data_IF_458652634762
#
_entry.id   IF_458652634762
#
_cell.length_a   1.000
_cell.length_b   1.000
_cell.length_c   1.000
_cell.angle_alpha   90.00
_cell.angle_beta   90.00
_cell.angle_gamma   90.00
#
_symmetry.space_group_name_H-M   'P 1'
#
loop_
_entity.id
_entity.type
_entity.pdbx_description
1 polymer ?
#
# COMPACT_ATOMS: atom_id res chain seq x y z
N UNK A 1 11.80 0.51 -21.57
CA UNK A 1 11.22 1.56 -20.57
C UNK A 1 10.15 2.65 -21.44
N UNK A 2 9.07 2.94 -20.52
CA UNK A 2 8.17 3.57 -21.13
C UNK A 2 8.75 5.15 -21.48
N UNK A 3 9.50 5.74 -20.65
CA UNK A 3 9.63 7.15 -21.27
C UNK A 3 11.85 7.03 -21.44
N UNK A 4 11.40 6.65 -23.04
CA UNK A 4 12.67 7.05 -23.67
C UNK A 4 13.62 7.87 -23.64
N UNK A 5 12.77 8.92 -23.68
CA UNK A 5 13.64 10.49 -23.53
C UNK A 5 14.35 10.90 -22.38
N UNK A 6 13.99 10.64 -21.62
CA UNK A 6 14.92 10.56 -20.32
C UNK A 6 16.13 9.30 -19.85
N UNK A 7 15.82 7.93 -20.95
CA UNK A 7 16.79 7.40 -20.62
C UNK A 7 18.01 7.86 -21.97
N UNK A 8 17.46 8.53 -23.25
CA UNK A 8 18.33 9.33 -24.33
C UNK A 8 18.85 9.80 -23.56
N UNK A 9 18.50 11.01 -22.85
CA UNK A 9 19.31 12.09 -22.15
C UNK A 9 20.26 11.86 -20.88
N UNK A 10 19.74 10.55 -20.23
CA UNK A 10 20.79 10.09 -19.04
C UNK A 10 21.84 9.25 -20.10
N UNK A 11 21.82 8.73 -21.46
CA UNK A 11 23.03 8.59 -21.87
C UNK A 11 23.54 9.39 -22.76
N UNK A 12 23.10 11.01 -23.08
CA UNK A 12 23.97 11.82 -23.36
C UNK A 12 24.59 12.72 -22.53
N UNK A 13 24.33 12.16 -21.26
CA UNK A 13 25.01 12.71 -20.37
C UNK A 13 26.11 12.38 -19.80
N UNK A 14 26.10 10.25 -19.57
CA UNK A 14 27.05 9.73 -19.60
C UNK A 14 28.33 9.80 -20.81
N UNK A 15 27.65 10.13 -22.12
CA UNK A 15 28.77 10.17 -22.66
C UNK A 15 29.79 11.45 -23.14
N UNK A 16 29.29 12.21 -22.39
CA UNK A 16 29.74 13.56 -22.35
C UNK A 16 30.64 13.61 -20.88
N UNK A 17 30.03 13.15 -19.65
CA UNK A 17 30.98 12.99 -18.58
C UNK A 17 31.85 12.25 -18.95
N UNK A 18 32.16 11.09 -20.29
CA UNK A 18 33.04 9.94 -20.08
C UNK A 18 34.13 11.00 -21.07
N UNK A 19 33.83 11.95 -21.27
CA UNK A 19 35.12 12.95 -22.67
C UNK A 19 34.62 12.25 -23.48
N UNK A 20 33.94 11.45 -24.54
CA UNK A 20 33.63 11.47 -25.32
C UNK A 20 32.95 12.77 -25.94
N UNK A 21 33.43 13.31 -27.10
CA UNK A 21 33.53 14.83 -27.84
C UNK A 21 31.92 14.27 -28.30
N UNK A 22 30.66 15.24 -27.80
CA UNK A 22 29.43 15.37 -28.38
C UNK A 22 29.52 15.73 -29.15
N UNK A 23 29.16 15.25 -30.97
CA UNK A 23 29.02 16.18 -31.84
C UNK A 23 26.83 16.44 -31.96
N UNK A 24 26.64 15.58 -30.78
CA UNK A 24 24.87 15.15 -30.39
C UNK A 24 24.69 16.90 -29.93
N UNK A 25 23.48 17.23 -30.48
CA UNK A 25 22.35 18.09 -30.03
C UNK A 25 21.92 17.44 -28.71
N UNK A 26 21.74 18.45 -27.56
CA UNK A 26 20.79 17.72 -25.87
C UNK A 26 19.54 17.48 -26.19
N UNK A 27 18.94 16.21 -25.99
CA UNK A 27 17.84 15.90 -26.35
C UNK A 27 16.45 16.58 -25.42
N UNK A 28 16.08 17.32 -26.46
CA UNK A 28 14.97 18.46 -25.98
C UNK A 28 14.16 17.13 -25.61
N UNK A 29 13.43 16.71 -25.85
CA UNK A 29 12.20 16.24 -25.51
C UNK A 29 11.81 15.53 -24.05
N UNK A 30 12.98 15.35 -23.15
CA UNK A 30 12.81 14.91 -21.87
C UNK A 30 12.82 16.69 -20.97
N UNK A 31 12.90 17.77 -21.49
CA UNK A 31 12.56 19.27 -20.83
C UNK A 31 10.98 19.72 -20.88
N UNK A 32 10.62 19.33 -19.73
CA UNK A 32 8.97 19.84 -19.50
C UNK A 32 8.89 21.12 -19.70
N UNK A 33 7.66 22.11 -19.73
CA UNK A 33 7.69 23.20 -19.90
C UNK A 33 8.18 24.28 -18.69
N UNK A 34 7.82 23.65 -17.52
CA UNK A 34 8.39 23.93 -16.01
C UNK A 34 10.10 24.31 -16.35
N UNK A 35 10.72 23.44 -16.82
CA UNK A 35 11.98 23.16 -17.19
C UNK A 35 12.95 24.56 -18.12
N UNK A 36 12.02 24.64 -19.18
CA UNK A 36 12.60 25.21 -20.21
C UNK A 36 12.79 26.63 -20.32
N UNK A 37 12.72 27.15 -18.70
CA UNK A 37 13.13 28.72 -18.04
C UNK A 37 14.45 28.60 -18.26
N UNK A 38 14.87 27.82 -17.28
CA UNK A 38 16.15 27.18 -17.12
C UNK A 38 17.04 26.79 -17.77
N UNK A 39 16.50 25.72 -18.56
CA UNK A 39 17.11 25.11 -19.71
C UNK A 39 17.78 25.56 -20.95
N UNK A 40 16.92 26.26 -21.78
CA UNK A 40 17.03 27.05 -22.67
C UNK A 40 17.28 28.61 -22.17
N UNK A 41 18.34 29.49 -22.52
CA UNK A 41 18.73 30.77 -22.58
C UNK A 41 18.47 31.35 -23.09
N UNK A 42 18.49 33.37 -23.53
CA UNK A 42 17.71 34.15 -24.00
C UNK A 42 18.31 33.53 -25.60
N UNK A 43 19.76 33.26 -26.03
CA UNK A 43 20.29 33.01 -27.13
C UNK A 43 19.55 31.36 -27.90
N UNK A 44 18.39 31.03 -27.08
CA UNK A 44 18.34 28.92 -27.11
C UNK A 44 19.61 28.34 -26.68
N UNK A 45 20.70 28.95 -26.08
CA UNK A 45 21.93 28.21 -25.76
C UNK A 45 21.68 27.39 -24.55
N UNK A 46 22.03 26.26 -24.50
CA UNK A 46 21.63 24.84 -23.54
C UNK A 46 22.28 25.25 -22.41
N UNK A 47 21.88 25.62 -21.14
CA UNK A 47 22.68 25.22 -19.69
C UNK A 47 22.63 24.10 -19.25
N UNK A 48 23.76 23.68 -19.63
CA UNK A 48 24.03 22.57 -19.28
C UNK A 48 24.20 21.96 -17.89
N UNK A 49 24.14 22.76 -16.34
CA UNK A 49 24.01 22.69 -15.95
C UNK A 49 22.40 22.46 -15.15
N UNK A 50 22.03 23.86 -15.29
CA UNK A 50 19.86 23.07 -16.00
C UNK A 50 19.59 21.97 -16.24
N UNK A 51 20.37 21.55 -17.33
CA UNK A 51 19.77 20.70 -17.91
C UNK A 51 20.03 19.18 -17.43
N UNK A 52 21.52 19.00 -16.94
CA UNK A 52 21.40 18.24 -15.91
C UNK A 52 20.83 17.98 -14.62
N UNK A 53 20.53 18.84 -14.47
CA UNK A 53 19.38 18.92 -13.11
C UNK A 53 18.19 18.75 -13.54
N UNK A 54 17.62 19.02 -14.57
CA UNK A 54 16.27 18.72 -15.45
C UNK A 54 16.25 17.23 -15.90
N UNK A 55 17.22 16.64 -16.06
CA UNK A 55 17.90 14.84 -16.35
C UNK A 55 17.28 14.45 -15.63
N UNK A 56 18.27 14.51 -14.09
CA UNK A 56 17.83 13.96 -12.48
C UNK A 56 16.20 13.95 -12.18
N UNK A 57 15.72 15.01 -12.29
CA UNK A 57 14.58 15.18 -11.65
C UNK A 57 13.48 14.26 -12.59
N UNK A 58 13.55 14.16 -13.67
CA UNK A 58 12.55 13.52 -14.57
C UNK A 58 13.04 12.14 -14.42
N UNK A 59 14.64 11.96 -14.18
CA UNK A 59 14.74 10.07 -13.51
C UNK A 59 14.38 9.78 -12.42
N UNK A 60 14.20 10.47 -11.51
CA UNK A 60 13.50 10.41 -10.23
C UNK A 60 12.24 10.47 -10.22
N UNK A 61 11.05 11.14 -11.47
CA UNK A 61 10.00 11.07 -11.26
C UNK A 61 9.67 9.84 -12.12
N UNK A 62 10.21 9.63 -13.12
CA UNK A 62 10.38 7.94 -14.20
C UNK A 62 10.58 7.12 -13.25
N UNK A 63 11.18 6.80 -12.32
CA UNK A 63 11.82 6.20 -11.42
C UNK A 63 10.47 5.62 -10.38
N UNK A 64 9.89 6.60 -9.70
CA UNK A 64 8.77 6.57 -8.83
C UNK A 64 7.53 5.92 -9.41
N UNK A 65 7.33 6.38 -10.71
CA UNK A 65 6.56 6.10 -11.80
C UNK A 65 6.61 4.17 -12.58
N UNK A 66 7.53 4.30 -12.56
CA UNK A 66 7.89 2.98 -13.13
C UNK A 66 8.22 3.03 -14.22
N UNK A 67 8.31 3.96 -15.03
CA UNK A 67 8.23 4.42 -16.29
C UNK A 67 9.90 3.90 -16.81
N UNK A 68 10.75 3.80 -15.94
CA UNK A 68 12.33 3.55 -16.16
C UNK A 68 12.63 2.60 -14.69
N UNK A 69 13.58 1.30 -15.09
CA UNK A 69 14.10 0.48 -14.13
C UNK A 69 15.48 0.64 -14.43
N UNK A 70 16.18 -0.48 -13.52
CA UNK A 70 17.55 0.28 -12.52
C UNK A 70 17.34 -1.57 -12.85
N UNK A 71 18.71 -2.54 -13.63
CA UNK A 71 19.41 -3.65 -13.37
C UNK A 71 20.86 -3.44 -12.76
N UNK A 72 21.01 -4.08 -12.14
CA UNK A 72 20.84 -4.94 -10.66
C UNK A 72 19.88 -4.80 -10.19
N UNK A 73 19.20 -3.90 -9.98
CA UNK A 73 18.01 -3.65 -8.64
C UNK A 73 16.70 -4.43 -8.23
N UNK A 74 16.79 -4.01 -6.63
CA UNK A 74 15.50 -5.04 -6.12
C UNK A 74 14.24 -3.98 -6.43
N UNK A 75 14.74 -2.94 -5.57
CA UNK A 75 13.93 -1.70 -5.49
C UNK A 75 13.42 -0.80 -6.58
N UNK A 76 14.15 -1.19 -7.71
CA UNK A 76 13.59 -0.15 -8.87
C UNK A 76 13.68 -1.20 -10.18
N UNK A 77 13.40 -2.54 -9.63
CA UNK A 77 13.55 -3.62 -11.01
C UNK A 77 12.28 -3.94 -12.12
N UNK A 78 12.49 -3.95 -13.14
CA UNK A 78 11.30 -4.16 -14.20
C UNK A 78 10.23 -5.27 -13.49
N UNK A 79 8.78 -5.05 -12.72
CA UNK A 79 8.27 -6.43 -12.29
C UNK A 79 7.99 -7.31 -13.42
N UNK A 80 7.91 -6.86 -14.62
CA UNK A 80 7.44 -7.79 -15.62
C UNK A 80 8.50 -8.65 -16.17
N UNK A 81 10.01 -8.91 -15.57
CA UNK A 81 10.86 -9.78 -16.04
C UNK A 81 10.52 -10.75 -15.54
N UNK A 82 9.94 -11.02 -14.09
CA UNK A 82 9.23 -12.54 -13.84
C UNK A 82 7.86 -12.80 -14.10
N UNK A 83 7.41 -12.34 -15.69
CA UNK A 83 5.75 -12.81 -16.06
C UNK A 83 6.46 -13.37 -16.92
N UNK A 84 5.54 -14.56 -17.09
CA UNK A 84 5.99 -15.62 -18.37
C UNK A 84 5.68 -14.20 -19.16
N UNK A 85 6.15 -14.78 -20.76
CA UNK A 85 6.17 -14.11 -21.62
C UNK A 85 6.24 -15.09 -22.72
N UNK A 86 6.06 -14.82 -23.94
CA UNK A 86 6.01 -15.66 -25.49
C UNK A 86 5.97 -17.02 -25.50
N UNK A 87 6.93 -18.13 -25.58
CA UNK A 87 6.01 -19.34 -25.89
C UNK A 87 5.95 -19.81 -24.03
N UNK A 88 6.65 -19.12 -23.64
CA UNK A 88 6.04 -20.06 -22.07
C UNK A 88 4.93 -19.50 -21.43
N UNK A 89 4.31 -18.14 -21.96
CA UNK A 89 3.00 -18.20 -21.72
C UNK A 89 1.82 -19.06 -22.95
N UNK A 90 2.05 -18.92 -23.53
CA UNK A 90 1.64 -19.74 -24.57
C UNK A 90 0.82 -21.10 -23.95
N UNK A 91 1.90 -22.10 -23.53
CA UNK A 91 2.24 -23.44 -22.52
C UNK A 91 1.48 -23.18 -21.56
N UNK A 92 1.70 -22.52 -20.61
CA UNK A 92 0.47 -21.81 -19.60
C UNK A 92 -0.60 -21.39 -19.42
N UNK A 93 -0.77 -20.48 -20.73
CA UNK A 93 -1.97 -20.07 -20.86
C UNK A 93 -3.67 -20.41 -20.94
N UNK A 94 -3.16 -21.88 -21.20
CA UNK A 94 -4.85 -22.34 -21.25
C UNK A 94 -5.17 -23.40 -19.57
N UNK A 95 -3.76 -23.58 -18.92
CA UNK A 95 -3.78 -24.39 -17.34
C UNK A 95 -4.56 -22.85 -16.66
N UNK A 96 -3.50 -21.83 -16.45
CA UNK A 96 -4.06 -20.69 -16.36
C UNK A 96 -5.27 -19.96 -16.01
N UNK A 97 -5.92 -19.70 -17.49
CA UNK A 97 -7.43 -19.54 -17.56
C UNK A 97 -8.20 -20.16 -17.15
N UNK A 98 -8.39 -21.47 -17.03
CA UNK A 98 -9.35 -22.42 -16.68
C UNK A 98 -8.99 -22.64 -14.87
N UNK A 99 -7.98 -22.20 -14.76
CA UNK A 99 -7.86 -22.36 -12.79
C UNK A 99 -8.15 -20.95 -12.22
N UNK A 100 -8.46 -19.77 -13.04
CA UNK A 100 -9.04 -18.47 -12.82
C UNK A 100 -10.51 -18.17 -13.59
N UNK A 101 -10.96 -19.47 -13.83
CA UNK A 101 -12.40 -19.42 -14.80
C UNK A 101 -12.65 -18.44 -15.96
N UNK A 102 -11.55 -18.17 -16.40
CA UNK A 102 -11.81 -17.42 -17.76
C UNK A 102 -11.64 -18.30 -18.94
N UNK A 103 -11.86 -17.62 -20.19
CA UNK A 103 -11.30 -18.19 -21.17
C UNK A 103 -10.11 -18.37 -22.09
N UNK A 104 -9.67 -18.96 -22.45
CA UNK A 104 -8.47 -19.08 -23.59
C UNK A 104 -8.71 -17.85 -24.66
N UNK A 105 -10.11 -17.58 -24.83
CA UNK A 105 -9.88 -16.44 -25.98
C UNK A 105 -10.45 -15.69 -25.63
N UNK A 106 -9.19 -14.25 -25.32
CA UNK A 106 -9.38 -13.10 -24.80
C UNK A 106 -10.95 -12.29 -25.80
N UNK A 107 -11.28 -12.69 -26.82
CA UNK A 107 -12.32 -11.92 -27.54
C UNK A 107 -13.84 -11.78 -27.11
N UNK A 108 -14.18 -12.52 -26.22
CA UNK A 108 -15.78 -12.43 -25.15
C UNK A 108 -15.47 -11.62 -24.41
N UNK A 109 -14.37 -11.63 -23.57
CA UNK A 109 -13.80 -10.78 -22.42
C UNK A 109 -13.49 -9.42 -22.30
N UNK A 110 -12.66 -8.91 -23.53
CA UNK A 110 -12.52 -7.67 -24.23
C UNK A 110 -14.66 -7.52 -24.86
N UNK A 111 -15.07 -8.21 -25.38
CA UNK A 111 -16.51 -7.62 -25.96
C UNK A 111 -17.12 -7.23 -24.80
N UNK A 112 -17.34 -7.85 -23.93
CA UNK A 112 -18.31 -8.07 -22.84
C UNK A 112 -17.80 -6.47 -22.36
N UNK A 113 -16.39 -6.27 -21.36
CA UNK A 113 -16.02 -5.46 -20.95
C UNK A 113 -16.18 -3.84 -21.79
N UNK A 114 -15.77 -4.16 -23.47
CA UNK A 114 -16.20 -2.47 -23.70
C UNK A 114 -17.36 -2.47 -24.47
N UNK A 115 -18.79 -3.54 -24.16
CA UNK A 115 -20.00 -3.59 -24.06
C UNK A 115 -20.03 -2.79 -22.89
N UNK A 116 -20.00 -2.96 -21.88
CA UNK A 116 -20.06 -2.47 -19.97
C UNK A 116 -19.56 -1.12 -20.02
N UNK A 117 -18.17 -1.01 -20.62
CA UNK A 117 -17.48 1.03 -20.55
C UNK A 117 -19.00 1.59 -21.55
N UNK A 118 -19.17 1.15 -23.24
CA UNK A 118 -20.16 1.86 -23.22
C UNK A 118 -21.00 1.85 -22.76
N UNK A 119 -21.94 1.43 -22.42
CA UNK A 119 -23.50 1.09 -21.73
C UNK A 119 -23.81 1.88 -20.10
N UNK A 120 -22.42 1.85 -19.50
CA UNK A 120 -21.74 2.54 -18.80
C UNK A 120 -21.86 4.30 -19.31
N UNK A 121 -20.73 4.72 -20.53
CA UNK A 121 -20.70 6.07 -20.70
C UNK A 121 -21.86 6.42 -20.77
N UNK A 122 -23.07 5.83 -21.93
CA UNK A 122 -24.23 6.13 -22.10
C UNK A 122 -25.14 6.42 -21.04
N UNK A 123 -25.04 5.97 -20.01
CA UNK A 123 -25.72 5.84 -18.74
C UNK A 123 -25.54 7.10 -17.97
N UNK A 124 -23.98 7.25 -17.89
CA UNK A 124 -23.47 8.55 -17.36
C UNK A 124 -23.96 9.71 -17.90
N UNK A 125 -23.96 9.52 -18.99
CA UNK A 125 -24.08 10.98 -19.94
C UNK A 125 -25.67 10.94 -20.57
N UNK A 126 -26.76 10.30 -20.35
CA UNK A 126 -28.01 10.26 -19.84
C UNK A 126 -28.17 11.09 -18.75
N UNK A 127 -27.73 10.75 -17.66
CA UNK A 127 -28.09 11.01 -16.39
C UNK A 127 -27.21 12.31 -15.83
N UNK A 128 -26.37 12.54 -16.30
CA UNK A 128 -25.16 13.74 -15.60
C UNK A 128 -26.33 14.87 -15.79
N UNK A 129 -27.01 15.40 -16.74
CA UNK A 129 -27.65 16.59 -16.96
C UNK A 129 -28.95 16.95 -15.77
N UNK A 130 -29.46 15.96 -15.03
CA UNK A 130 -30.31 16.00 -13.71
C UNK A 130 -29.68 15.20 -12.72
N UNK A 131 -28.35 15.22 -13.31
CA UNK A 131 -27.75 14.61 -11.41
C UNK A 131 -27.28 15.90 -10.64
N UNK A 132 -27.77 16.45 -9.35
CA UNK A 132 -27.81 17.30 -8.70
C UNK A 132 -26.48 17.25 -7.78
N UNK A 133 -25.53 16.13 -7.94
CA UNK A 133 -24.33 15.97 -7.24
C UNK A 133 -23.03 16.02 -8.21
N UNK A 134 -23.39 16.76 -9.23
CA UNK A 134 -22.50 16.82 -10.42
C UNK A 134 -23.04 18.14 -10.79
N UNK A 135 -21.70 19.40 -11.09
CA UNK A 135 -21.52 20.65 -11.44
C UNK A 135 -20.64 21.41 -12.39
N UNK A 136 -20.31 22.04 -13.30
CA UNK A 136 -19.27 22.35 -13.93
C UNK A 136 -19.55 23.65 -13.93
N UNK A 137 -18.52 24.94 -12.97
CA UNK A 137 -18.07 25.92 -12.90
C UNK A 137 -16.71 26.54 -13.37
N UNK A 138 -16.49 27.48 -13.87
CA UNK A 138 -15.46 28.15 -13.98
C UNK A 138 -14.32 28.63 -13.43
N UNK A 139 -13.58 27.89 -12.98
CA UNK A 139 -12.45 28.30 -11.87
C UNK A 139 -10.74 28.63 -12.72
N UNK A 140 -10.19 29.82 -12.71
CA UNK A 140 -9.31 30.15 -13.21
C UNK A 140 -9.33 30.31 -14.84
N UNK A 141 -10.24 30.21 -15.17
CA UNK A 141 -10.58 30.37 -16.61
C UNK A 141 -10.84 29.03 -17.42
N UNK A 142 -10.87 27.90 -16.77
CA UNK A 142 -11.16 26.52 -17.20
C UNK A 142 -12.83 25.95 -16.54
N UNK A 143 -12.82 24.99 -17.25
CA UNK A 143 -14.03 24.32 -17.09
C UNK A 143 -13.69 23.21 -16.01
N UNK A 144 -14.62 23.35 -14.76
CA UNK A 144 -13.95 22.26 -13.62
C UNK A 144 -15.54 21.58 -13.41
N UNK A 145 -15.10 20.02 -13.38
CA UNK A 145 -16.21 19.32 -12.81
C UNK A 145 -15.83 18.82 -10.98
N UNK A 146 -17.01 19.53 -10.72
CA UNK A 146 -17.30 19.51 -9.07
C UNK A 146 -18.42 18.33 -9.10
N UNK A 147 -17.94 17.92 -7.83
CA UNK A 147 -18.66 16.91 -7.17
C UNK A 147 -18.96 16.87 -6.23
N UNK A 148 -20.30 17.12 -5.60
CA UNK A 148 -20.81 16.81 -4.53
C UNK A 148 -20.32 15.76 -3.44
N UNK A 149 -20.06 16.44 -2.01
CA UNK A 149 -19.95 15.51 -1.11
C UNK A 149 -21.22 14.52 -0.98
N UNK A 150 -20.94 13.12 -0.86
CA UNK A 150 -21.94 12.42 0.07
C UNK A 150 -22.41 13.51 1.28
N UNK A 151 -24.08 13.34 1.40
CA UNK A 151 -24.66 13.83 2.38
C UNK A 151 -24.29 13.03 3.95
N UNK A 152 -23.82 13.60 5.07
CA UNK A 152 -23.74 13.05 6.08
C UNK A 152 -25.65 12.48 6.38
N UNK A 153 -25.40 11.11 6.30
CA UNK A 153 -26.82 10.02 7.43
C UNK A 153 -27.11 10.86 8.63
N UNK A 154 -28.11 11.79 8.94
CA UNK A 154 -28.35 12.15 9.77
C UNK A 154 -28.41 10.67 11.06
N UNK A 155 -27.50 10.88 11.89
CA UNK A 155 -27.86 10.50 13.13
C UNK A 155 -29.13 11.06 13.57
N UNK A 156 -29.60 9.56 14.07
CA UNK A 156 -30.80 10.12 14.95
C UNK A 156 -30.42 10.09 16.64
N UNK A 157 -31.15 11.08 16.85
CA UNK A 157 -30.82 11.62 18.54
C UNK A 157 -30.84 10.53 19.25
N UNK A 158 -31.42 8.75 19.64
CA UNK A 158 -31.37 8.18 20.01
C UNK A 158 -29.97 7.35 19.96
N UNK A 159 -29.32 7.57 18.78
CA UNK A 159 -28.12 6.84 18.66
C UNK A 159 -27.18 7.50 19.03
N UNK A 160 -26.70 9.06 19.07
CA UNK A 160 -26.23 10.34 19.76
C UNK A 160 -26.27 9.68 21.13
N UNK A 161 -27.61 9.69 21.98
CA UNK A 161 -27.20 9.31 23.28
C UNK A 161 -27.33 7.99 23.64
N UNK A 162 -27.34 7.25 22.56
CA UNK A 162 -26.85 5.62 23.20
C UNK A 162 -25.05 5.62 22.82
N UNK A 163 -24.73 6.24 22.28
CA UNK A 163 -23.68 6.32 21.70
C UNK A 163 -22.55 7.14 23.01
N UNK A 164 -23.49 8.02 23.49
CA UNK A 164 -22.56 8.84 24.64
C UNK A 164 -22.93 8.11 25.59
N UNK A 165 -23.52 7.01 25.77
CA UNK A 165 -24.08 6.60 27.38
C UNK A 165 -23.01 5.06 27.28
N UNK A 166 -22.93 4.61 25.81
CA UNK A 166 -21.74 3.65 25.69
C UNK A 166 -20.14 4.32 26.59
N UNK A 167 -19.80 5.30 25.76
CA UNK A 167 -18.63 6.02 25.81
C UNK A 167 -17.96 6.73 27.52
N UNK A 168 -19.45 6.81 27.78
CA UNK A 168 -19.46 7.14 29.45
C UNK A 168 -19.19 5.98 30.32
N UNK A 169 -19.15 4.46 29.67
CA UNK A 169 -19.20 3.50 30.82
C UNK A 169 -17.82 2.71 30.27
N UNK A 170 -17.47 3.38 29.03
CA UNK A 170 -15.87 2.85 28.23
C UNK A 170 -14.90 3.03 29.19
N UNK A 171 -13.79 2.40 29.84
CA UNK A 171 -12.64 3.26 30.69
C UNK A 171 -11.56 3.50 29.57
N UNK A 172 -11.09 4.64 30.29
CA UNK A 172 -9.66 5.07 29.18
C UNK A 172 -8.63 4.33 29.23
N UNK A 173 -8.15 3.35 28.92
CA UNK A 173 -7.05 2.48 29.22
C UNK A 173 -6.12 2.99 27.70
N UNK A 174 -4.67 2.69 28.08
CA UNK A 174 -3.33 2.80 26.94
C UNK A 174 -3.63 1.09 26.50
N UNK A 175 -3.45 1.65 24.86
CA UNK A 175 -3.32 0.48 24.04
C UNK A 175 -2.01 -0.61 24.28
N UNK A 176 -1.34 -0.21 24.89
CA UNK A 176 -0.30 -1.07 25.83
C UNK A 176 -0.80 -1.74 26.72
N UNK A 177 -1.37 -1.20 27.78
CA UNK A 177 -2.01 -2.16 28.71
C UNK A 177 -3.00 -2.37 28.03
N UNK A 178 -4.02 -2.12 27.36
CA UNK A 178 -4.91 -3.13 26.69
C UNK A 178 -4.17 -4.75 26.20
N UNK A 179 -3.11 -4.31 25.42
CA UNK A 179 -2.55 -5.36 24.82
C UNK A 179 -1.62 -6.38 25.82
N UNK A 180 -1.38 -5.92 26.73
CA UNK A 180 -0.61 -6.91 28.03
C UNK A 180 -1.72 -7.31 28.58
N UNK A 181 -2.81 -7.11 29.04
CA UNK A 181 -4.22 -7.69 29.98
C UNK A 181 -4.99 -8.69 28.85
N UNK A 182 -5.02 -8.15 27.32
CA UNK A 182 -5.43 -9.44 26.84
C UNK A 182 -4.34 -10.63 26.65
N UNK A 183 -3.15 -10.13 27.10
CA UNK A 183 -1.83 -11.40 26.65
C UNK A 183 -2.08 -11.86 28.19
N UNK A 184 -2.20 -11.47 29.05
CA UNK A 184 -2.57 -12.28 30.84
C UNK A 184 -3.90 -12.88 30.16
N UNK A 185 -5.47 -12.83 29.71
CA UNK A 185 -6.23 -13.36 29.66
C UNK A 185 -5.67 -14.36 28.42
N UNK A 186 -5.75 -14.64 27.48
CA UNK A 186 -5.71 -15.66 26.39
C UNK A 186 -3.86 -16.59 26.29
N UNK A 187 -3.08 -15.85 27.13
CA UNK A 187 -1.62 -16.26 27.40
C UNK A 187 -1.20 -16.35 25.35
N UNK A 188 -1.93 -15.60 24.87
CA UNK A 188 -2.17 -15.34 23.18
C UNK A 188 0.28 -15.55 23.01
N UNK A 189 0.64 -14.58 23.72
CA UNK A 189 2.08 -14.60 24.00
C UNK A 189 3.36 -15.81 24.08
N UNK A 190 2.48 -16.91 24.55
CA UNK A 190 3.24 -17.94 24.64
C UNK A 190 3.30 -18.95 23.14
N UNK A 191 2.64 -18.33 22.30
CA UNK A 191 2.60 -18.82 20.73
C UNK A 191 3.95 -18.88 20.06
N UNK A 192 4.36 -17.22 20.71
CA UNK A 192 5.84 -16.78 19.98
C UNK A 192 6.78 -17.85 20.91
N UNK A 193 7.41 -18.59 19.88
CA UNK A 193 8.03 -19.86 19.70
C UNK A 193 9.68 -19.43 19.40
N UNK A 194 10.57 -19.61 20.06
CA UNK A 194 12.49 -19.11 19.25
C UNK A 194 12.59 -19.99 18.26
N UNK A 195 13.49 -19.01 17.20
CA UNK A 195 13.15 -19.75 15.80
C UNK A 195 14.02 -21.52 16.00
N UNK A 196 14.80 -21.22 16.82
CA UNK A 196 15.78 -22.68 16.58
C UNK A 196 14.47 -23.89 17.99
N UNK A 197 13.33 -23.00 18.16
CA UNK A 197 12.60 -24.31 18.73
C UNK A 197 12.86 -24.71 20.16
N UNK A 198 14.34 -24.47 20.73
CA UNK A 198 14.75 -24.59 21.79
C UNK A 198 14.39 -23.63 22.81
N UNK A 199 13.89 -24.31 23.82
CA UNK A 199 13.24 -23.52 25.19
C UNK A 199 14.01 -22.22 26.19
N UNK A 200 14.65 -21.67 25.12
CA UNK A 200 15.36 -20.41 25.84
C UNK A 200 14.09 -19.72 26.72
N UNK A 201 14.00 -19.98 28.18
CA UNK A 201 13.28 -19.12 28.83
C UNK A 201 13.64 -17.73 29.39
N UNK A 202 13.70 -16.75 28.23
CA UNK A 202 13.77 -15.47 28.66
C UNK A 202 12.60 -14.69 29.56
N UNK A 203 12.92 -14.34 30.92
CA UNK A 203 12.38 -13.26 31.78
C UNK A 203 11.33 -12.43 31.18
N UNK A 204 10.09 -12.28 31.40
CA UNK A 204 9.56 -10.88 30.82
C UNK A 204 9.32 -11.24 29.13
N UNK A 205 9.27 -12.20 28.26
CA UNK A 205 9.15 -12.55 27.03
C UNK A 205 8.15 -11.71 26.19
N UNK A 206 6.54 -12.02 27.28
CA UNK A 206 5.09 -11.74 27.03
C UNK A 206 5.22 -10.28 26.67
N UNK A 207 5.94 -9.24 27.48
CA UNK A 207 6.43 -8.00 27.47
C UNK A 207 6.73 -7.40 26.00
N UNK A 208 8.07 -7.86 25.94
CA UNK A 208 9.30 -7.50 24.62
C UNK A 208 8.13 -8.01 23.43
N UNK A 209 7.23 -9.39 23.21
CA UNK A 209 6.62 -9.77 22.42
C UNK A 209 5.23 -8.87 22.14
N UNK A 210 4.74 -8.26 23.29
CA UNK A 210 3.65 -6.97 23.00
C UNK A 210 4.56 -5.65 22.64
N UNK A 211 5.39 -5.68 22.97
CA UNK A 211 6.18 -4.01 22.37
C UNK A 211 6.19 -4.16 20.78
N UNK A 212 7.13 -4.75 20.48
CA UNK A 212 7.22 -5.36 18.86
C UNK A 212 6.18 -5.27 18.29
N UNK A 213 4.87 -6.40 18.72
CA UNK A 213 3.51 -6.27 17.73
C UNK A 213 3.19 -4.64 17.84
N UNK A 214 3.11 -3.89 18.94
CA UNK A 214 2.88 -2.56 18.92
C UNK A 214 3.69 -1.74 18.23
N UNK A 215 4.90 -1.62 17.74
CA UNK A 215 5.50 -1.07 17.14
C UNK A 215 5.36 -1.12 15.40
N UNK A 216 5.62 -2.59 15.17
CA UNK A 216 5.10 -2.74 13.88
C UNK A 216 3.49 -2.74 13.15
N UNK A 217 2.25 -2.87 14.25
CA UNK A 217 1.01 -2.56 14.29
C UNK A 217 0.59 -1.14 13.98
N UNK A 218 1.28 -0.44 14.76
CA UNK A 218 1.15 1.22 14.98
C UNK A 218 1.86 1.94 13.73
N UNK A 219 2.68 1.14 13.17
CA UNK A 219 3.88 1.87 12.36
C UNK A 219 4.73 2.85 13.09
N UNK A 220 5.43 2.56 14.11
CA UNK A 220 6.01 3.28 14.48
C UNK A 220 7.40 3.43 14.85
N UNK A 221 7.70 1.87 14.47
CA UNK A 221 9.50 1.72 15.05
C UNK A 221 9.45 1.13 16.72
N UNK A 222 10.51 0.68 16.83
CA UNK A 222 10.71 0.22 18.28
C UNK A 222 10.75 1.59 18.90
N UNK A 223 11.57 2.75 18.69
CA UNK A 223 12.19 3.47 19.07
C UNK A 223 10.99 4.05 20.62
N UNK A 224 9.60 4.38 20.26
CA UNK A 224 8.99 4.93 21.18
C UNK A 224 8.59 3.74 22.21
N UNK A 225 8.90 2.60 22.75
CA UNK A 225 8.77 1.37 22.90
C UNK A 225 10.07 1.03 24.29
N UNK A 226 11.24 1.78 23.90
CA UNK A 226 12.49 1.43 24.13
C UNK A 226 12.22 2.38 25.22
N UNK A 227 13.13 1.30 26.94
CA UNK A 227 12.95 1.58 27.83
C UNK A 227 14.80 1.00 28.88
N UNK A 228 15.17 2.04 28.51
CA UNK A 228 16.85 1.32 29.59
C UNK A 228 16.67 0.76 30.71
N UNK A 229 15.91 1.28 31.84
CA UNK A 229 15.52 0.84 32.60
C UNK A 229 14.90 -0.75 33.07
N UNK A 230 13.96 -0.87 32.21
CA UNK A 230 13.52 -2.33 31.71
C UNK A 230 13.95 -3.25 30.86
N UNK A 231 14.97 -4.40 31.51
CA UNK A 231 15.31 -5.03 30.40
C UNK A 231 14.31 -5.74 29.41
N UNK A 232 13.12 -6.25 29.38
CA UNK A 232 12.59 -6.70 28.65
C UNK A 232 12.06 -5.63 27.25
N UNK A 233 12.05 -4.55 27.19
CA UNK A 233 12.41 -3.28 26.77
C UNK A 233 13.65 -2.17 25.96
N UNK A 234 14.52 -3.27 26.33
CA UNK A 234 16.18 -2.85 25.61
C UNK A 234 15.48 -2.88 24.15
N UNK A 235 16.73 -1.76 23.73
CA UNK A 235 16.32 -2.03 21.91
C UNK A 235 16.71 -2.90 21.62
N UNK A 236 18.25 -3.70 21.91
CA UNK A 236 18.57 -5.19 21.72
C UNK A 236 17.89 -6.21 21.75
N UNK A 237 17.17 -6.09 23.28
CA UNK A 237 16.17 -6.83 23.37
C UNK A 237 15.03 -7.09 22.52
N UNK A 238 14.26 -6.24 21.68
CA UNK A 238 13.23 -5.86 21.29
C UNK A 238 13.61 -6.35 19.64
N UNK A 239 14.84 -5.84 19.12
CA UNK A 239 15.27 -6.50 18.17
C UNK A 239 15.50 -7.36 17.68
N UNK A 240 16.02 -8.17 18.76
CA UNK A 240 16.45 -9.82 19.21
C UNK A 240 14.75 -10.50 18.86
N UNK A 241 13.70 -10.43 19.36
CA UNK A 241 12.52 -10.54 19.38
C UNK A 241 12.14 -10.47 18.18
N UNK A 242 11.71 -9.07 17.75
CA UNK A 242 11.32 -9.12 16.33
C UNK A 242 11.67 -10.33 15.14
N UNK A 243 13.40 -10.01 15.11
CA UNK A 243 14.19 -11.33 14.46
C UNK A 243 13.46 -12.90 14.10
N UNK A 244 13.64 -13.25 16.10
CA UNK A 244 13.60 -14.50 16.36
C UNK A 244 12.13 -14.94 16.70
N UNK A 245 11.36 -14.58 17.02
CA UNK A 245 10.12 -15.21 17.74
C UNK A 245 8.86 -14.61 16.33
N UNK A 246 8.92 -13.07 15.71
CA UNK A 246 8.19 -13.09 14.85
C UNK A 246 7.73 -13.45 13.56
N UNK A 247 6.79 -14.41 13.51
CA UNK A 247 7.16 -15.36 12.28
C UNK A 247 5.17 -15.62 11.78
N UNK A 248 5.17 -16.17 10.91
CA UNK A 248 3.96 -16.60 10.04
C UNK A 248 3.21 -17.42 10.94
N UNK A 249 4.07 -18.05 11.24
CA UNK A 249 3.61 -19.86 12.12
C UNK A 249 3.48 -19.43 13.60
N UNK A 250 4.12 -18.23 14.08
CA UNK A 250 3.94 -17.93 15.76
C UNK A 250 2.54 -16.91 15.93
N UNK A 251 2.56 -16.21 14.61
CA UNK A 251 1.17 -15.11 14.42
C UNK A 251 -0.18 -15.94 14.21
N UNK A 252 0.00 -16.75 13.15
CA UNK A 252 -1.36 -17.93 13.48
C UNK A 252 -1.49 -18.11 14.35
N UNK A 253 -0.55 -18.83 15.36
CA UNK A 253 -0.89 -19.66 16.59
C UNK A 253 -1.56 -18.67 17.48
N UNK A 254 -0.82 -17.39 17.50
CA UNK A 254 -1.18 -16.33 18.60
C UNK A 254 -2.73 -16.19 18.35
N UNK A 255 -3.05 -15.97 16.56
CA UNK A 255 -4.56 -15.15 16.74
C UNK A 255 -5.67 -16.54 16.51
N UNK A 256 -5.09 -17.78 16.54
CA UNK A 256 -5.64 -18.94 16.98
C UNK A 256 -6.20 -19.03 18.35
N UNK A 257 -5.80 -18.69 18.94
CA UNK A 257 -5.87 -18.15 20.55
C UNK A 257 -6.56 -17.36 20.76
N UNK A 258 -6.35 -15.98 20.06
CA UNK A 258 -7.20 -14.81 20.20
C UNK A 258 -8.93 -14.93 19.57
N UNK A 259 -8.56 -15.87 19.13
CA UNK A 259 -10.23 -15.93 17.68
C UNK A 259 -10.76 -17.21 19.16
N UNK A 260 -10.38 -18.17 19.31
CA UNK A 260 -10.88 -18.96 20.67
C UNK A 260 -11.52 -18.21 21.59
N UNK A 261 -10.47 -17.22 22.23
CA UNK A 261 -10.70 -16.58 23.54
C UNK A 261 -12.23 -15.47 23.14
N UNK A 262 -11.88 -14.76 21.70
CA UNK A 262 -13.36 -14.23 21.34
C UNK A 262 -14.59 -14.73 21.20
N UNK A 263 -14.63 -15.74 20.17
CA UNK A 263 -15.80 -17.08 20.36
C UNK A 263 -16.25 -17.06 21.90
N UNK A 264 -15.50 -17.06 23.13
CA UNK A 264 -16.04 -17.04 24.38
C UNK A 264 -17.30 -16.21 24.94
N UNK A 265 -17.04 -15.26 23.78
CA UNK A 265 -17.65 -13.47 24.78
C UNK A 265 -19.23 -13.94 24.38
N UNK A 266 -20.43 -13.66 24.78
CA UNK A 266 -21.74 -13.92 24.05
C UNK A 266 -21.76 -12.52 23.22
N UNK A 267 -21.08 -11.56 23.53
CA UNK A 267 -22.04 -10.48 22.21
C UNK A 267 -21.13 -10.33 21.42
N UNK A 268 -19.91 -11.63 20.98
CA UNK A 268 -19.20 -11.62 19.91
C UNK A 268 -20.36 -12.42 18.45
N UNK A 269 -21.39 -13.70 19.36
CA UNK A 269 -21.67 -14.17 18.73
C UNK A 269 -23.01 -13.54 18.39
N UNK A 270 -23.57 -12.14 18.97
CA UNK A 270 -24.32 -11.39 18.75
C UNK A 270 -24.50 -10.19 17.40
N UNK A 271 -22.89 -10.25 17.44
CA UNK A 271 -22.51 -9.29 16.28
C UNK A 271 -22.26 -10.43 14.95
N UNK A 272 -22.04 -11.49 14.70
CA UNK A 272 -22.02 -12.15 13.40
C UNK A 272 -20.84 -13.18 13.64
N UNK A 273 -21.53 -14.65 13.20
CA UNK A 273 -20.82 -16.11 13.37
C UNK A 273 -19.26 -15.78 12.41
N UNK A 274 -18.42 -14.63 12.26
CA UNK A 274 -16.97 -14.40 11.53
C UNK A 274 -16.95 -14.75 10.27
N UNK A 275 -18.02 -15.23 9.61
CA UNK A 275 -17.93 -15.36 8.01
C UNK A 275 -17.92 -14.26 7.24
N UNK A 276 -18.17 -13.07 7.91
CA UNK A 276 -18.17 -11.42 7.26
C UNK A 276 -16.84 -10.34 7.92
N UNK A 277 -15.84 -10.25 7.56
CA UNK A 277 -15.49 -9.22 7.97
C UNK A 277 -15.15 -8.11 6.88
N UNK A 278 -14.82 -7.30 7.76
CA UNK A 278 -14.87 -5.44 6.72
C UNK A 278 -13.46 -5.04 6.86
N UNK A 279 -12.59 -5.34 6.48
CA UNK A 279 -11.14 -4.32 6.43
C UNK A 279 -11.31 -3.53 5.00
N UNK A 280 -10.91 -2.20 5.34
CA UNK A 280 -11.00 -1.46 4.39
C UNK A 280 -11.88 -0.68 3.71
N UNK A 281 -13.17 -1.22 4.65
CA UNK A 281 -14.39 -0.63 3.60
C UNK A 281 -15.10 -1.97 2.48
N UNK A 282 -13.79 -2.77 2.40
CA UNK A 282 -14.37 -3.69 1.63
C UNK A 282 -15.42 -5.02 2.52
N UNK A 283 -16.46 -5.02 1.90
CA UNK A 283 -16.96 -6.87 2.76
C UNK A 283 -16.24 -7.85 1.65
N UNK A 284 -15.47 -8.82 2.47
CA UNK A 284 -14.91 -10.06 1.75
C UNK A 284 -15.76 -11.34 3.02
N UNK A 285 -16.33 -12.62 2.02
CA UNK A 285 -16.68 -13.43 2.73
C UNK A 285 -15.15 -14.41 2.97
N UNK A 286 -14.71 -14.45 4.17
CA UNK A 286 -14.08 -14.98 5.04
C UNK A 286 -14.24 -16.60 4.96
N UNK A 287 -14.11 -17.71 4.23
CA UNK A 287 -14.42 -19.14 4.76
C UNK A 287 -13.39 -19.69 5.89
N UNK A 288 -14.50 -20.16 6.93
CA UNK A 288 -14.12 -20.83 8.16
C UNK A 288 -13.28 -22.03 7.76
N UNK A 289 -12.24 -21.46 8.26
CA UNK A 289 -11.21 -23.07 8.09
C UNK A 289 -11.40 -24.00 9.79
#
# INVERSE_FOLDING_TARGET
>A
PADAATVAALEYLQRRETGATPADVAPAAVVPKAWQRYVYGANKAVDHLAYTFCVLDQLREALRRRDVFVAPSWRYADPRRNLLAGAEWEAARPIICRTLGYSADPAPILAALSDELDQTYRAVAARLPNNPAVRFERIDGKDELILSTLDKVEEPASLVALRAAVAARLPWVDLPEILLKIAARTGFTDAFTHVSERAARVTDLGISVCAVLLAEACNTGLEPLVRYDVPSLRRERLSWVSQNYLRDETLTAANARLVAAQDEIPLAHAWGGGEVASADGLRFVVPVR
#
